data_IF_288141320679
#
_entry.id   IF_288141320679
#
_cell.length_a   1.000
_cell.length_b   1.000
_cell.length_c   1.000
_cell.angle_alpha   90.00
_cell.angle_beta   90.00
_cell.angle_gamma   90.00
#
_symmetry.space_group_name_H-M   'P 1'
#
loop_
_entity.id
_entity.type
_entity.pdbx_description
1 polymer ?
#
# COMPACT_ATOMS: atom_id res chain seq x y z
N UNK A 1 -2.72 -11.98 -21.25
CA UNK A 1 -2.23 -10.73 -19.87
C UNK A 1 -2.29 -11.28 -19.22
N UNK A 2 -1.48 -12.73 -18.84
CA UNK A 2 -1.67 -13.58 -17.20
C UNK A 2 -1.86 -12.40 -15.96
N UNK A 3 -2.99 -12.02 -15.74
CA UNK A 3 -3.29 -11.78 -14.31
C UNK A 3 -2.49 -12.48 -13.28
N UNK A 4 -1.21 -12.57 -12.76
CA UNK A 4 -0.93 -12.60 -11.48
C UNK A 4 -1.66 -12.33 -10.35
N UNK A 5 -1.97 -13.52 -9.61
CA UNK A 5 -2.88 -13.42 -8.26
C UNK A 5 -2.49 -12.23 -7.70
N UNK A 6 -2.51 -11.16 -7.06
CA UNK A 6 -2.31 -10.03 -6.43
C UNK A 6 -2.67 -10.69 -5.08
N UNK A 7 -1.42 -10.56 -4.10
CA UNK A 7 -2.17 -10.33 -2.87
C UNK A 7 -3.28 -9.54 -2.42
N UNK A 8 -4.65 -9.90 -1.68
CA UNK A 8 -5.39 -9.07 -1.14
C UNK A 8 -5.47 -8.43 0.23
N UNK A 9 -6.16 -7.70 0.69
CA UNK A 9 -6.13 -6.75 1.69
C UNK A 9 -5.09 -5.72 1.84
N UNK A 10 -4.86 -4.98 0.99
CA UNK A 10 -4.10 -3.72 1.04
C UNK A 10 -2.35 -4.16 1.30
N UNK A 11 -2.47 -5.19 1.64
CA UNK A 11 -0.79 -5.64 1.47
C UNK A 11 -0.06 -5.68 0.24
N UNK A 12 -0.35 -5.42 -1.10
CA UNK A 12 0.38 -5.11 -2.22
C UNK A 12 0.81 -4.02 -2.35
N UNK A 13 -0.21 -2.75 -2.10
CA UNK A 13 -0.29 -1.52 -1.62
C UNK A 13 1.16 -1.14 -0.92
N UNK A 14 1.25 -1.99 0.13
CA UNK A 14 2.74 -1.73 1.79
C UNK A 14 3.79 -2.65 0.37
N UNK A 15 3.67 -3.83 0.28
CA UNK A 15 4.82 -3.64 -0.43
C UNK A 15 5.62 -3.58 -1.81
N UNK A 16 4.82 -2.65 -2.15
CA UNK A 16 4.83 -1.67 -3.56
C UNK A 16 5.62 -0.56 -2.79
N UNK A 17 4.96 0.45 -1.64
CA UNK A 17 5.45 1.05 -1.21
C UNK A 17 7.08 0.99 -0.67
N UNK A 18 7.76 -0.34 -0.13
CA UNK A 18 8.53 -1.18 0.04
C UNK A 18 9.84 -0.90 -0.89
N UNK A 19 8.94 -1.07 -2.23
CA UNK A 19 10.11 -1.30 -3.29
C UNK A 19 10.18 0.03 -3.98
N UNK A 20 9.38 1.13 -3.78
CA UNK A 20 9.53 2.52 -4.01
C UNK A 20 10.58 3.22 -3.33
N UNK A 21 10.90 2.42 -2.05
CA UNK A 21 12.02 2.99 -1.14
C UNK A 21 13.27 2.77 -1.82
N UNK A 22 13.26 2.42 -2.56
CA UNK A 22 14.49 1.24 -2.87
C UNK A 22 14.79 2.66 -4.33
N UNK A 23 13.86 3.06 -4.66
CA UNK A 23 13.22 3.43 -5.86
C UNK A 23 13.89 5.30 -5.37
N UNK A 24 13.60 5.46 -3.98
CA UNK A 24 13.79 7.03 -3.71
C UNK A 24 15.42 7.16 -4.06
N UNK A 25 15.92 6.04 -3.17
CA UNK A 25 17.40 5.95 -2.75
C UNK A 25 18.14 6.54 -4.25
N UNK A 26 17.79 5.96 -5.68
CA UNK A 26 18.55 6.41 -6.52
C UNK A 26 17.79 7.62 -7.04
N UNK A 27 17.09 8.62 -6.72
CA UNK A 27 16.64 9.82 -6.64
C UNK A 27 17.87 11.24 -6.51
N UNK A 28 18.16 11.44 -6.95
CA UNK A 28 19.25 12.78 -6.70
C UNK A 28 18.37 14.24 -6.33
N UNK A 29 17.28 14.17 -6.94
CA UNK A 29 16.42 15.71 -6.72
C UNK A 29 15.60 15.52 -5.51
N UNK A 30 15.03 16.54 -4.46
CA UNK A 30 14.93 16.72 -3.32
C UNK A 30 13.55 16.65 -3.80
N UNK A 31 12.67 16.99 -4.37
CA UNK A 31 11.24 17.17 -4.66
C UNK A 31 10.49 16.01 -5.72
N UNK A 32 11.72 15.09 -6.50
CA UNK A 32 11.30 13.58 -6.67
C UNK A 32 11.13 12.95 -5.54
N UNK A 33 12.10 12.75 -4.43
CA UNK A 33 12.29 12.26 -2.99
C UNK A 33 10.84 12.43 -1.99
N UNK A 34 10.31 13.90 -2.22
CA UNK A 34 9.48 14.45 -1.75
C UNK A 34 8.28 13.59 -1.86
N UNK A 35 7.66 14.18 -3.33
CA UNK A 35 6.85 13.34 -4.17
C UNK A 35 6.84 11.51 -3.93
N UNK A 36 7.95 10.95 -3.72
CA UNK A 36 8.07 9.49 -4.14
C UNK A 36 7.46 9.57 -2.06
N UNK A 37 7.90 10.11 -1.47
CA UNK A 37 7.59 9.81 0.11
C UNK A 37 6.19 10.21 0.40
N UNK A 38 5.33 11.02 -0.15
CA UNK A 38 4.01 11.49 -0.40
C UNK A 38 3.19 10.01 -1.12
N UNK A 39 3.39 9.49 -2.07
CA UNK A 39 3.27 7.90 -2.38
C UNK A 39 3.40 6.97 -1.60
N UNK A 40 4.48 7.11 -0.81
CA UNK A 40 4.74 5.82 -0.01
C UNK A 40 3.51 5.96 1.10
N UNK A 41 3.46 7.21 1.76
CA UNK A 41 2.51 7.39 2.33
C UNK A 41 0.77 6.89 2.51
N UNK A 42 0.52 7.26 1.02
CA UNK A 42 -0.55 7.18 0.28
C UNK A 42 -0.75 5.70 0.37
N UNK A 43 0.07 4.75 -0.08
CA UNK A 43 0.00 3.40 -0.06
C UNK A 43 -0.10 2.52 1.10
N UNK A 44 0.30 3.46 2.38
CA UNK A 44 0.11 2.92 3.62
C UNK A 44 -1.43 3.21 4.19
N UNK A 45 -2.32 4.17 3.78
CA UNK A 45 -3.37 4.89 3.99
C UNK A 45 -4.65 3.62 3.64
N UNK A 46 -4.66 3.12 2.55
CA UNK A 46 -5.76 2.07 2.65
C UNK A 46 -5.51 0.74 3.49
N UNK A 47 -4.58 0.09 3.25
CA UNK A 47 -3.93 -1.10 4.36
C UNK A 47 -4.49 -0.49 6.04
N UNK A 48 -4.04 0.54 6.00
CA UNK A 48 -4.28 0.67 7.97
C UNK A 48 -6.24 0.89 7.85
N UNK A 49 -6.87 1.72 6.60
CA UNK A 49 -7.95 1.27 6.85
C UNK A 49 -8.84 0.36 7.34
N UNK A 50 -8.06 -0.36 6.64
CA UNK A 50 -9.06 -2.03 6.13
C UNK A 50 -8.56 -2.24 8.31
N UNK A 51 -7.67 -2.23 8.49
CA UNK A 51 -6.85 -2.70 9.64
C UNK A 51 -8.34 -2.20 10.55
N UNK A 52 -8.34 -0.64 10.44
CA UNK A 52 -9.17 0.03 11.81
C UNK A 52 -10.79 0.01 11.33
N UNK A 53 -11.19 0.09 10.50
CA UNK A 53 -12.71 -0.78 10.40
C UNK A 53 -12.07 -2.07 10.84
N UNK A 54 -11.84 -3.17 10.54
CA UNK A 54 -11.38 -4.50 11.73
C UNK A 54 -11.39 -4.35 12.84
N UNK A 55 -11.34 -3.03 13.33
CA UNK A 55 -11.39 -3.16 14.98
C UNK A 55 -9.55 -3.30 15.50
N UNK A 56 -8.91 -3.18 14.69
CA UNK A 56 -7.35 -3.08 15.42
C UNK A 56 -6.59 -2.09 14.32
N UNK A 57 -5.19 -1.84 15.52
CA UNK A 57 -4.85 -0.56 15.19
C UNK A 57 -3.79 -0.77 13.58
N UNK A 58 -4.19 -0.22 12.66
CA UNK A 58 -3.80 -0.18 11.40
C UNK A 58 -2.14 0.49 10.98
N UNK A 59 -1.79 1.23 12.23
CA UNK A 59 -0.44 1.73 12.11
C UNK A 59 0.26 0.41 12.59
N UNK A 60 -0.15 -0.38 13.90
CA UNK A 60 0.56 -1.57 13.88
C UNK A 60 0.12 -2.88 12.81
N UNK A 61 -0.60 -3.21 12.65
CA UNK A 61 -0.04 -4.55 11.33
C UNK A 61 0.68 -3.71 10.21
N UNK A 62 0.35 -2.42 10.13
CA UNK A 62 1.34 -1.84 8.64
C UNK A 62 2.79 -2.27 8.71
N UNK A 63 3.57 -1.69 10.73
CA UNK A 63 4.48 -1.90 11.42
C UNK A 63 5.25 -3.48 11.03
N UNK A 64 4.41 -3.84 11.61
CA UNK A 64 4.44 -5.54 11.72
C UNK A 64 4.51 -5.99 10.38
N UNK A 65 3.91 -5.93 9.50
CA UNK A 65 4.26 -6.24 8.08
C UNK A 65 5.39 -6.32 7.79
N UNK A 66 5.78 -4.16 7.83
CA UNK A 66 6.73 -4.29 6.90
C UNK A 66 8.32 -4.82 8.03
N UNK A 67 7.95 -4.90 8.92
CA UNK A 67 8.97 -5.63 9.99
C UNK A 67 9.61 -7.47 9.72
N UNK A 68 8.03 -8.09 9.44
CA UNK A 68 8.17 -9.27 8.60
C UNK A 68 8.85 -9.58 7.09
N UNK A 69 9.68 -10.03 7.64
CA UNK A 69 10.97 -10.71 6.26
C UNK A 69 10.10 -12.08 5.96
N UNK A 70 8.54 -12.26 6.75
CA UNK A 70 7.68 -13.22 6.03
C UNK A 70 7.33 -13.18 4.71
N UNK A 71 7.96 -14.06 3.70
CA UNK A 71 7.74 -13.60 1.98
C UNK A 71 6.55 -12.98 1.12
N UNK A 72 6.51 -12.44 0.26
CA UNK A 72 5.45 -11.83 -0.39
C UNK A 72 4.50 -11.76 -0.51
N UNK A 73 3.76 -13.13 -0.07
CA UNK A 73 2.38 -13.98 0.20
C UNK A 73 1.77 -13.08 1.54
N UNK A 74 2.87 -13.30 2.73
CA UNK A 74 2.44 -12.66 3.83
C UNK A 74 1.36 -11.92 4.12
N UNK A 75 0.53 -11.87 5.01
CA UNK A 75 -0.57 -10.42 5.17
C UNK A 75 -1.64 -10.57 6.65
N UNK A 76 -2.04 -9.30 6.17
CA UNK A 76 -2.94 -9.27 7.58
C UNK A 76 -4.33 -9.82 7.15
N UNK A 77 -4.82 -10.62 7.67
CA UNK A 77 -6.22 -11.03 7.59
C UNK A 77 -7.34 -10.20 8.36
N UNK A 78 -8.24 -8.93 7.96
CA UNK A 78 -8.99 -8.47 8.18
C UNK A 78 -10.22 -9.06 9.03
N UNK A 79 -10.52 -10.29 8.36
CA UNK A 79 -11.91 -10.99 8.40
C UNK A 79 -11.72 -11.95 9.21
N UNK A 80 -10.49 -12.76 9.74
CA UNK A 80 -9.95 -13.50 11.07
C UNK A 80 -9.20 -13.09 11.83
N UNK A 81 -8.55 -11.25 11.96
CA UNK A 81 -7.77 -11.03 12.61
C UNK A 81 -6.35 -11.53 12.54
N UNK A 82 -6.26 -12.30 11.79
CA UNK A 82 -4.91 -13.25 11.89
C UNK A 82 -3.69 -12.96 10.76
N UNK A 83 -2.33 -13.32 11.09
CA UNK A 83 -1.62 -12.72 9.98
C UNK A 83 -1.17 -14.38 9.02
N UNK A 84 -1.58 -14.39 8.16
CA UNK A 84 -1.66 -15.60 7.16
C UNK A 84 -1.48 -15.33 5.74
N UNK A 85 -0.79 -16.63 4.72
CA UNK A 85 -0.69 -16.13 3.66
C UNK A 85 -2.44 -15.95 2.88
N UNK A 86 -2.11 -14.65 2.45
CA UNK A 86 -3.48 -14.01 2.07
C UNK A 86 -4.31 -14.69 0.69
N UNK A 87 -2.62 -14.99 -0.15
CA UNK A 87 -3.38 -16.51 -1.19
C UNK A 87 -3.64 -17.21 -1.08
N UNK A 88 -3.33 -18.03 0.08
CA UNK A 88 -3.74 -19.23 0.82
C UNK A 88 -5.10 -19.19 1.13
N UNK A 89 -5.19 -18.37 2.14
CA UNK A 89 -6.53 -17.57 2.17
C UNK A 89 -7.58 -17.45 1.56
N UNK A 90 -7.18 -17.24 0.43
CA UNK A 90 -8.36 -16.80 -0.73
C UNK A 90 -8.35 -14.85 -1.06
N UNK A 91 -8.01 -14.73 -0.40
CA UNK A 91 -8.44 -13.29 -0.12
C UNK A 91 -7.06 -12.78 -1.17
N UNK A 92 -7.43 -12.61 -2.17
CA UNK A 92 -7.04 -11.71 -3.83
C UNK A 92 -7.99 -10.52 -4.49
N UNK A 93 -6.87 -9.21 -3.73
CA UNK A 93 -7.44 -8.46 -4.84
C UNK A 93 -7.02 -8.30 -5.90
N UNK A 94 -7.95 -7.74 -7.39
CA UNK A 94 -7.93 -7.75 -8.50
C UNK A 94 -7.01 -6.70 -8.80
N UNK A 95 -6.12 -6.81 -9.58
CA UNK A 95 -4.95 -6.08 -9.67
C UNK A 95 -5.94 -4.53 -10.51
N UNK A 96 -6.39 -5.02 -11.65
CA UNK A 96 -6.89 -3.46 -11.54
C UNK A 96 -7.73 -3.11 -10.85
N UNK A 97 -8.32 -3.24 -9.60
CA UNK A 97 -8.51 -2.18 -8.78
C UNK A 97 -7.70 -1.28 -7.71
N UNK A 98 -6.83 -2.21 -7.45
CA UNK A 98 -5.94 -1.26 -6.86
C UNK A 98 -4.86 -0.70 -7.49
N UNK A 99 -5.15 -0.73 -8.96
CA UNK A 99 -4.00 0.14 -9.65
C UNK A 99 -5.00 1.61 -10.14
N UNK A 100 -6.34 1.55 -10.75
CA UNK A 100 -7.36 2.28 -10.75
C UNK A 100 -7.73 2.84 -9.25
N UNK A 101 -7.61 2.46 -8.31
CA UNK A 101 -7.80 3.48 -7.20
C UNK A 101 -6.24 4.22 -6.76
N UNK A 102 -5.37 3.73 -6.93
CA UNK A 102 -4.00 4.08 -7.05
C UNK A 102 -3.93 5.65 -7.82
N UNK A 103 -4.06 5.25 -9.24
CA UNK A 103 -4.10 6.50 -9.84
C UNK A 103 -5.02 7.29 -10.13
N UNK A 104 -6.38 6.69 -9.52
CA UNK A 104 -7.42 7.91 -9.01
C UNK A 104 -6.87 8.74 -7.88
N UNK A 105 -6.32 7.92 -7.15
CA UNK A 105 -5.46 8.86 -5.68
C UNK A 105 -4.15 10.06 -6.30
N UNK A 106 -3.73 9.39 -7.15
CA UNK A 106 -2.25 10.36 -8.00
C UNK A 106 -2.87 11.25 -8.19
N UNK A 107 -3.94 10.81 -9.11
CA UNK A 107 -5.04 12.42 -9.66
C UNK A 107 -5.28 13.26 -8.92
N UNK A 108 -6.09 12.66 -7.91
CA UNK A 108 -6.56 13.70 -6.51
C UNK A 108 -5.17 14.39 -5.76
N UNK A 109 -4.29 13.94 -5.23
CA UNK A 109 -3.11 14.95 -5.33
C UNK A 109 -2.25 15.14 -5.88
N UNK A 110 -2.62 14.88 -7.11
CA UNK A 110 -1.92 16.28 -8.38
C UNK A 110 -2.64 17.50 -8.70
N UNK A 111 -3.79 16.85 -8.34
CA UNK A 111 -5.07 18.43 -8.03
C UNK A 111 -5.11 18.88 -7.18
N UNK A 112 -4.62 18.60 -5.96
CA UNK A 112 -4.51 19.29 -4.40
C UNK A 112 -2.80 20.64 -4.41
N UNK A 113 -1.93 19.98 -5.62
CA UNK A 113 -0.83 21.01 -5.60
C UNK A 113 -1.46 22.33 -6.50
N UNK A 114 -2.31 22.42 -6.56
CA UNK A 114 -3.38 23.24 -7.45
C UNK A 114 -4.14 24.03 -7.14
N UNK A 115 -4.63 24.07 -5.56
CA UNK A 115 -5.62 25.16 -5.31
C UNK A 115 -4.79 26.23 -4.18
N UNK A 116 -4.61 27.04 -4.66
CA UNK A 116 -4.28 28.34 -3.86
C UNK A 116 -3.57 28.55 -2.31
N UNK A 117 -2.28 28.48 -2.54
CA UNK A 117 -1.96 29.29 -1.60
C UNK A 117 -1.66 30.86 -2.14
N UNK A 118 -2.89 31.80 -2.09
CA UNK A 118 -3.58 33.42 -1.99
C UNK A 118 -2.66 33.99 -0.58
#
# INVERSE_FOLDING_TARGET
MNEDPMRGGGVALLYASKELESTKETLTNFDQQIGVQIVQNALKVPLKTIADNAGVEGTVVVGNLLESSSGDTFGYNAATDTYEDLVAAGIIDPLKVVRTALLDAASVASGMGGMDIY
#
